data_IF_941379014896
#
_entry.id   IF_941379014896
#
_cell.length_a   1.000
_cell.length_b   1.000
_cell.length_c   1.000
_cell.angle_alpha   90.00
_cell.angle_beta   90.00
_cell.angle_gamma   90.00
#
_symmetry.space_group_name_H-M   'P 1'
#
loop_
_entity.id
_entity.type
_entity.pdbx_description
1 polymer ?
#
# COMPACT_ATOMS: atom_id res chain seq x y z
N UNK A 1 -3.32 6.28 43.55
CA UNK A 1 -4.05 6.67 42.05
C UNK A 1 -3.48 6.39 40.78
N UNK A 2 -4.13 5.45 39.65
CA UNK A 2 -5.68 4.93 39.50
C UNK A 2 -5.09 4.13 38.31
N UNK A 3 -5.63 3.09 38.50
CA UNK A 3 -6.26 1.72 37.15
C UNK A 3 -6.87 2.35 36.42
N UNK A 4 -6.29 2.08 35.27
CA UNK A 4 -7.35 1.14 34.14
C UNK A 4 -6.59 0.25 33.38
N UNK A 5 -6.59 -1.23 33.09
CA UNK A 5 -6.25 -2.17 32.05
C UNK A 5 -7.58 -2.04 31.65
N UNK A 6 -7.23 -2.03 30.13
CA UNK A 6 -8.90 -2.43 29.59
C UNK A 6 -8.47 -3.93 28.37
N UNK A 7 -8.38 -5.13 28.91
CA UNK A 7 -8.67 -6.30 28.91
C UNK A 7 -9.99 -6.40 27.95
N UNK A 8 -10.40 -6.26 26.70
CA UNK A 8 -11.93 -6.89 26.61
C UNK A 8 -11.85 -7.95 25.87
N UNK A 9 -12.45 -8.79 27.38
CA UNK A 9 -12.47 -10.02 26.55
C UNK A 9 -14.00 -10.43 26.31
N UNK A 10 -13.87 -11.39 24.81
CA UNK A 10 -14.86 -11.71 23.96
C UNK A 10 -15.41 -13.11 24.50
N UNK A 11 -15.99 -12.44 25.42
CA UNK A 11 -17.23 -13.96 26.13
C UNK A 11 -18.19 -14.22 24.72
N UNK A 12 -18.10 -15.68 24.49
CA UNK A 12 -19.13 -16.55 23.93
C UNK A 12 -20.31 -16.48 24.34
N UNK A 13 -21.20 -16.01 24.28
CA UNK A 13 -22.91 -16.15 24.52
C UNK A 13 -23.55 -16.20 23.22
N UNK A 14 -23.97 -17.55 22.93
CA UNK A 14 -25.18 -17.45 21.67
C UNK A 14 -26.46 -17.11 21.89
N UNK A 15 -27.12 -16.22 20.82
CA UNK A 15 -28.32 -16.22 21.18
C UNK A 15 -28.87 -16.10 19.66
N UNK A 16 -28.79 -17.24 18.16
CA UNK A 16 -29.71 -17.68 17.43
C UNK A 16 -31.05 -16.94 17.88
N UNK A 17 -31.53 -15.80 17.11
CA UNK A 17 -32.58 -15.58 16.74
C UNK A 17 -32.39 -14.76 15.31
N UNK A 18 -33.20 -15.33 14.70
CA UNK A 18 -33.67 -14.63 13.32
C UNK A 18 -34.27 -13.78 13.19
N UNK A 19 -34.20 -12.87 12.27
CA UNK A 19 -35.02 -11.71 12.01
C UNK A 19 -35.41 -11.56 10.34
N UNK A 20 -35.84 -12.19 9.37
CA UNK A 20 -36.00 -11.82 8.16
C UNK A 20 -36.71 -9.80 7.81
N UNK A 21 -35.90 -9.27 7.78
CA UNK A 21 -36.19 -8.09 7.23
C UNK A 21 -36.00 -7.54 5.48
N UNK A 22 -37.49 -8.04 5.40
CA UNK A 22 -37.09 -7.68 3.42
C UNK A 22 -37.05 -6.02 3.41
N UNK A 23 -36.13 -5.78 2.95
CA UNK A 23 -36.48 -4.05 2.56
C UNK A 23 -35.95 -3.83 1.16
N UNK A 24 -37.28 -3.50 0.44
CA UNK A 24 -37.27 -3.16 -0.92
C UNK A 24 -36.66 -2.13 -0.64
N UNK A 25 -35.86 -2.02 -1.98
CA UNK A 25 -35.08 -0.89 -2.40
C UNK A 25 -35.45 -0.19 -3.49
N UNK A 26 -35.44 1.03 -4.31
CA UNK A 26 -36.54 1.51 -5.22
C UNK A 26 -35.73 0.83 -6.32
N UNK A 27 -37.06 0.84 -7.30
CA UNK A 27 -36.92 0.67 -9.32
C UNK A 27 -36.11 1.82 -9.70
N UNK A 28 -34.63 1.24 -10.23
CA UNK A 28 -33.75 1.92 -11.03
C UNK A 28 -34.11 1.62 -12.52
N UNK A 29 -34.68 2.61 -13.71
CA UNK A 29 -34.90 1.90 -14.89
C UNK A 29 -33.99 1.15 -16.00
N UNK A 30 -34.09 -0.18 -15.87
CA UNK A 30 -33.42 -1.35 -16.76
C UNK A 30 -33.60 -0.85 -18.20
N UNK A 31 -32.13 -0.58 -18.41
CA UNK A 31 -31.49 -0.80 -19.67
C UNK A 31 -30.63 -2.11 -19.80
N UNK A 32 -31.41 -3.19 -20.65
CA UNK A 32 -31.27 -4.56 -20.87
C UNK A 32 -30.76 -3.99 -22.54
N UNK A 33 -29.48 -4.53 -22.67
CA UNK A 33 -29.30 -5.07 -24.02
C UNK A 33 -30.01 -6.26 -24.17
N UNK A 34 -31.16 -6.87 -24.42
CA UNK A 34 -31.22 -8.35 -24.63
C UNK A 34 -30.77 -9.29 -25.76
N UNK A 35 -29.90 -9.29 -25.21
CA UNK A 35 -29.37 -10.82 -25.42
C UNK A 35 -29.08 -12.08 -25.11
N UNK A 36 -29.94 -13.02 -25.34
CA UNK A 36 -30.50 -14.02 -24.26
C UNK A 36 -29.86 -14.82 -25.48
N UNK A 37 -29.15 -15.81 -25.19
CA UNK A 37 -28.99 -17.00 -26.78
C UNK A 37 -29.62 -17.65 -25.86
N UNK A 38 -30.79 -17.70 -26.99
CA UNK A 38 -31.60 -19.04 -26.40
C UNK A 38 -31.27 -20.15 -26.48
N UNK A 39 -30.68 -21.12 -25.55
CA UNK A 39 -30.30 -22.58 -25.50
C UNK A 39 -31.46 -23.08 -25.49
N UNK A 40 -32.10 -23.35 -26.71
CA UNK A 40 -33.05 -24.53 -26.61
C UNK A 40 -32.56 -25.85 -27.24
N UNK A 41 -32.52 -27.09 -26.54
CA UNK A 41 -31.86 -28.13 -26.65
C UNK A 41 -32.40 -28.32 -27.88
N UNK A 42 -32.18 -27.87 -29.25
CA UNK A 42 -32.76 -28.25 -30.26
C UNK A 42 -31.65 -28.91 -31.16
N UNK A 43 -31.91 -30.39 -31.84
CA UNK A 43 -31.12 -31.53 -32.17
C UNK A 43 -29.72 -30.89 -32.98
N UNK A 44 -28.71 -31.91 -32.95
CA UNK A 44 -27.70 -31.86 -33.77
C UNK A 44 -27.92 -30.81 -35.07
N UNK A 45 -28.03 -29.71 -34.96
CA UNK A 45 -27.24 -28.82 -36.45
C UNK A 45 -25.92 -28.71 -37.36
N UNK A 46 -26.43 -29.60 -38.04
CA UNK A 46 -24.86 -29.71 -38.61
C UNK A 46 -24.57 -28.26 -39.64
N UNK A 47 -23.61 -27.71 -38.60
CA UNK A 47 -22.67 -25.96 -39.48
C UNK A 47 -22.12 -26.53 -41.03
N UNK A 48 -23.30 -25.83 -41.81
CA UNK A 48 -22.43 -25.55 -43.21
C UNK A 48 -21.28 -25.46 -43.11
N UNK A 49 -20.33 -26.62 -43.64
CA UNK A 49 -18.58 -26.19 -43.72
C UNK A 49 -18.28 -24.95 -43.87
N UNK A 50 -19.15 -24.13 -45.35
CA UNK A 50 -19.02 -23.10 -45.51
C UNK A 50 -18.98 -21.80 -44.20
N UNK A 51 -19.69 -22.03 -43.36
CA UNK A 51 -20.12 -20.90 -42.58
C UNK A 51 -18.89 -21.01 -41.36
N UNK A 52 -18.84 -22.36 -40.69
CA UNK A 52 -16.86 -22.39 -40.32
C UNK A 52 -15.69 -21.74 -41.24
N UNK A 53 -15.32 -22.08 -42.28
CA UNK A 53 -14.70 -21.37 -43.36
C UNK A 53 -14.50 -20.04 -43.01
N UNK A 54 -15.78 -19.24 -43.02
CA UNK A 54 -16.13 -17.84 -43.46
C UNK A 54 -15.56 -17.35 -41.61
N UNK A 55 -15.98 -18.30 -40.65
CA UNK A 55 -15.46 -17.99 -38.60
C UNK A 55 -13.88 -17.84 -38.83
N UNK A 56 -13.50 -18.89 -39.32
CA UNK A 56 -11.84 -18.90 -39.57
C UNK A 56 -11.19 -18.03 -40.16
N UNK A 57 -11.46 -17.54 -41.64
CA UNK A 57 -11.03 -16.44 -42.27
C UNK A 57 -11.42 -15.56 -41.84
N UNK A 58 -12.36 -14.78 -40.70
CA UNK A 58 -12.98 -14.08 -39.80
C UNK A 58 -11.56 -13.86 -38.92
N UNK A 59 -11.45 -14.56 -38.16
CA UNK A 59 -10.85 -15.24 -37.15
C UNK A 59 -9.42 -14.91 -37.31
N UNK A 60 -8.91 -15.27 -38.36
CA UNK A 60 -7.18 -15.39 -38.90
C UNK A 60 -7.14 -13.83 -39.02
N UNK A 61 -7.95 -13.41 -39.63
CA UNK A 61 -8.02 -11.63 -40.15
C UNK A 61 -7.63 -10.78 -39.31
N UNK A 62 -8.58 -10.88 -38.13
CA UNK A 62 -8.73 -10.37 -36.73
C UNK A 62 -7.15 -10.38 -35.96
N UNK A 63 -6.95 -11.81 -36.19
CA UNK A 63 -5.49 -12.08 -35.47
C UNK A 63 -4.34 -10.75 -36.24
N UNK A 64 -4.50 -11.33 -37.37
CA UNK A 64 -3.30 -10.36 -37.78
C UNK A 64 -3.62 -9.60 -38.01
N UNK A 65 -4.65 -8.60 -38.00
CA UNK A 65 -4.72 -6.89 -37.73
C UNK A 65 -4.42 -6.84 -36.21
N UNK A 66 -4.79 -7.36 -35.35
CA UNK A 66 -4.39 -7.04 -33.77
C UNK A 66 -3.18 -7.53 -33.61
N UNK A 67 -2.08 -8.40 -34.29
CA UNK A 67 -1.10 -8.90 -33.97
C UNK A 67 -0.13 -7.38 -33.70
N UNK A 68 0.57 -7.46 -32.19
CA UNK A 68 1.62 -6.68 -32.13
C UNK A 68 2.21 -6.69 -33.06
N UNK A 69 2.98 -5.25 -33.56
CA UNK A 69 4.36 -5.20 -34.39
C UNK A 69 5.72 -6.35 -33.83
N UNK A 70 6.08 -7.28 -34.61
CA UNK A 70 7.13 -8.19 -34.33
C UNK A 70 8.10 -6.92 -34.07
N UNK A 71 9.07 -7.42 -33.21
CA UNK A 71 10.24 -7.12 -32.26
C UNK A 71 11.78 -7.42 -32.67
N UNK A 72 12.03 -6.62 -33.33
CA UNK A 72 13.42 -7.11 -34.31
C UNK A 72 14.46 -7.74 -33.70
N UNK A 73 14.71 -9.09 -34.43
CA UNK A 73 15.52 -10.40 -33.85
C UNK A 73 15.04 -11.40 -32.40
N UNK A 74 13.71 -11.02 -31.96
CA UNK A 74 13.12 -11.89 -31.60
C UNK A 74 11.73 -12.62 -31.83
N UNK A 75 11.88 -13.70 -32.34
CA UNK A 75 10.95 -14.67 -32.43
C UNK A 75 9.65 -14.54 -31.70
N UNK A 76 8.17 -14.58 -31.75
CA UNK A 76 7.37 -14.86 -31.01
C UNK A 76 7.01 -14.11 -29.99
N UNK A 77 7.59 -13.40 -30.11
CA UNK A 77 8.14 -12.02 -28.85
C UNK A 77 8.53 -12.77 -27.57
N UNK A 78 9.83 -13.90 -28.25
CA UNK A 78 10.23 -14.11 -26.83
C UNK A 78 9.17 -14.81 -26.06
N UNK A 79 7.86 -15.43 -26.65
CA UNK A 79 7.01 -16.41 -25.65
C UNK A 79 7.24 -17.58 -25.89
N UNK A 80 7.57 -18.41 -25.04
CA UNK A 80 8.11 -19.79 -25.00
C UNK A 80 7.22 -21.03 -25.75
N UNK A 81 8.18 -21.94 -26.61
CA UNK A 81 7.01 -22.56 -26.88
C UNK A 81 6.20 -23.57 -26.12
N UNK A 82 5.22 -24.15 -26.18
CA UNK A 82 4.51 -24.65 -25.80
C UNK A 82 5.35 -26.04 -24.57
N UNK A 83 5.04 -26.34 -23.64
CA UNK A 83 5.50 -27.21 -22.57
C UNK A 83 5.16 -28.52 -23.13
N UNK A 84 6.03 -29.20 -23.56
CA UNK A 84 5.69 -30.84 -24.33
C UNK A 84 5.66 -31.30 -22.70
N UNK A 85 5.56 -31.01 -21.57
CA UNK A 85 6.02 -31.57 -20.58
C UNK A 85 4.13 -32.05 -19.97
N UNK A 86 3.67 -33.12 -19.50
CA UNK A 86 2.64 -33.71 -18.96
C UNK A 86 2.18 -32.58 -17.47
N UNK A 87 1.01 -32.34 -17.50
CA UNK A 87 0.83 -31.60 -15.78
C UNK A 87 0.86 -32.68 -15.35
N UNK A 88 1.13 -32.28 -13.57
CA UNK A 88 0.87 -32.97 -12.24
C UNK A 88 -0.05 -33.32 -12.27
N UNK A 89 -0.44 -34.44 -11.90
CA UNK A 89 -1.63 -35.53 -11.52
C UNK A 89 -2.29 -34.70 -10.74
N UNK A 90 -1.69 -34.25 -9.36
CA UNK A 90 -2.13 -33.63 -8.53
C UNK A 90 -2.77 -32.20 -8.86
N UNK A 91 -2.20 -31.95 -9.86
CA UNK A 91 -2.73 -30.09 -10.57
C UNK A 91 -4.12 -30.39 -11.47
N UNK A 92 -3.98 -31.17 -11.81
CA UNK A 92 -4.80 -31.53 -12.40
C UNK A 92 -6.16 -32.33 -12.26
N UNK A 93 -6.41 -33.07 -10.95
CA UNK A 93 -7.26 -33.51 -10.23
C UNK A 93 -7.68 -31.70 -9.15
N UNK A 94 -6.89 -31.02 -9.29
CA UNK A 94 -7.48 -30.01 -8.32
C UNK A 94 -8.16 -28.81 -9.54
N UNK A 95 -7.82 -29.11 -10.89
CA UNK A 95 -8.10 -28.26 -11.62
C UNK A 95 -9.71 -28.95 -12.56
N UNK A 96 -9.70 -30.22 -12.62
CA UNK A 96 -11.31 -30.95 -12.90
C UNK A 96 -12.22 -31.03 -11.65
N UNK A 97 -11.63 -30.81 -10.77
CA UNK A 97 -13.19 -30.63 -9.67
C UNK A 97 -13.33 -29.12 -9.35
N UNK A 98 -11.95 -28.46 -9.63
CA UNK A 98 -12.89 -26.75 -10.03
C UNK A 98 -13.81 -26.60 -10.89
N UNK A 99 -14.04 -27.04 -11.87
CA UNK A 99 -14.69 -27.25 -13.40
C UNK A 99 -16.01 -28.12 -12.97
N UNK A 100 -15.82 -29.05 -12.61
CA UNK A 100 -17.23 -29.70 -12.29
C UNK A 100 -17.90 -28.96 -10.97
N UNK A 101 -16.92 -28.15 -9.81
CA UNK A 101 -17.89 -26.96 -9.24
C UNK A 101 -18.34 -25.68 -10.24
N UNK A 102 -17.53 -25.44 -11.04
CA UNK A 102 -18.32 -24.29 -11.61
C UNK A 102 -19.43 -24.84 -12.54
N UNK A 103 -19.30 -26.10 -13.49
CA UNK A 103 -20.61 -26.51 -14.05
C UNK A 103 -21.56 -26.61 -13.05
N UNK A 104 -21.28 -26.77 -12.05
CA UNK A 104 -22.82 -26.81 -11.16
C UNK A 104 -23.51 -25.62 -10.93
N UNK A 105 -22.84 -24.43 -11.19
CA UNK A 105 -22.97 -23.08 -10.98
C UNK A 105 -22.41 -22.69 -9.93
N UNK A 106 -21.45 -23.30 -8.93
CA UNK A 106 -20.86 -22.90 -7.53
C UNK A 106 -19.87 -21.84 -8.32
N UNK A 107 -19.74 -20.66 -7.64
CA UNK A 107 -19.18 -19.48 -8.51
C UNK A 107 -18.21 -19.24 -7.27
N UNK A 108 -16.95 -19.27 -7.32
CA UNK A 108 -16.03 -19.14 -5.59
C UNK A 108 -16.15 -17.87 -5.47
N UNK A 109 -15.98 -16.89 -6.51
CA UNK A 109 -16.04 -15.46 -6.06
C UNK A 109 -17.48 -15.03 -4.80
N UNK A 110 -18.30 -15.54 -5.38
CA UNK A 110 -19.14 -15.87 -4.21
C UNK A 110 -18.76 -16.32 -2.76
N UNK A 111 -18.31 -17.75 -3.08
CA UNK A 111 -17.77 -18.47 -1.89
C UNK A 111 -17.23 -17.11 -1.12
N UNK A 112 -15.92 -16.36 -1.70
CA UNK A 112 -14.92 -15.92 -1.21
C UNK A 112 -15.82 -14.38 -0.58
N UNK A 113 -16.17 -14.10 -1.09
CA UNK A 113 -17.03 -12.63 -0.52
C UNK A 113 -17.67 -13.02 0.94
N UNK A 114 -18.57 -13.85 0.63
CA UNK A 114 -19.05 -14.44 1.70
C UNK A 114 -18.40 -14.85 2.96
N UNK A 115 -16.67 -15.26 3.19
CA UNK A 115 -16.03 -15.95 3.93
C UNK A 115 -15.67 -14.33 5.17
N UNK A 116 -16.01 -14.58 6.14
CA UNK A 116 -15.39 -13.18 7.38
C UNK A 116 -13.81 -13.22 7.20
N UNK A 117 -13.06 -14.23 6.92
CA UNK A 117 -11.76 -14.06 7.03
C UNK A 117 -11.60 -12.89 5.73
N UNK A 118 -11.59 -13.87 4.78
CA UNK A 118 -11.54 -12.99 3.58
C UNK A 118 -12.06 -11.52 3.26
N UNK A 119 -12.97 -11.21 3.89
CA UNK A 119 -13.48 -9.59 4.62
C UNK A 119 -12.44 -8.72 4.86
N UNK A 120 -11.65 -9.33 5.52
CA UNK A 120 -10.73 -8.76 6.56
C UNK A 120 -9.80 -8.27 5.76
N UNK A 121 -9.63 -6.71 5.94
CA UNK A 121 -8.35 -5.82 5.13
C UNK A 121 -7.10 -6.21 5.34
N UNK A 122 -6.81 -6.77 6.89
CA UNK A 122 -5.72 -7.30 7.26
C UNK A 122 -5.15 -8.33 6.60
N UNK A 123 -5.99 -9.41 6.21
CA UNK A 123 -5.54 -10.89 5.39
C UNK A 123 -4.83 -10.04 4.21
N UNK A 124 -4.57 -9.05 3.35
CA UNK A 124 -4.02 -8.30 2.12
C UNK A 124 -2.56 -8.77 2.33
N UNK A 125 -1.68 -8.26 3.49
CA UNK A 125 -0.77 -8.70 4.16
C UNK A 125 -0.19 -9.92 4.15
N UNK A 126 -1.00 -10.98 4.67
CA UNK A 126 -0.71 -12.16 4.41
C UNK A 126 -1.11 -12.99 3.45
N UNK A 127 -1.67 -12.56 2.17
CA UNK A 127 -1.74 -13.14 1.01
C UNK A 127 -0.79 -12.73 0.02
N UNK A 128 -0.11 -12.00 0.46
CA UNK A 128 1.56 -11.15 -0.29
C UNK A 128 2.56 -12.17 0.33
N UNK A 129 2.43 -12.34 1.76
CA UNK A 129 3.51 -13.15 2.22
C UNK A 129 3.64 -14.69 1.65
N UNK A 130 2.23 -14.69 1.72
CA UNK A 130 2.01 -16.70 1.23
C UNK A 130 2.40 -16.94 -0.44
N UNK A 131 2.18 -15.80 -1.05
CA UNK A 131 2.15 -15.75 -2.28
C UNK A 131 3.97 -15.39 -2.43
N UNK A 132 4.67 -14.99 -1.68
CA UNK A 132 5.87 -14.53 -1.76
C UNK A 132 6.27 -13.13 -2.81
N UNK A 133 5.45 -12.48 -3.11
CA UNK A 133 5.38 -11.57 -4.60
C UNK A 133 5.95 -9.96 -3.35
N UNK A 134 6.54 -9.44 -4.43
CA UNK A 134 6.84 -8.24 -3.93
C UNK A 134 6.04 -7.14 -4.52
N UNK A 135 5.65 -6.62 -3.90
CA UNK A 135 4.30 -5.47 -3.90
C UNK A 135 4.49 -4.12 -4.66
N UNK A 136 5.86 -4.01 -4.71
CA UNK A 136 6.70 -2.67 -5.16
C UNK A 136 7.31 -3.24 -6.46
N UNK A 137 7.25 -4.35 -6.82
CA UNK A 137 8.37 -5.21 -7.97
C UNK A 137 7.91 -4.85 -8.91
N UNK A 138 9.14 -5.03 -10.43
CA UNK A 138 8.43 -4.67 -11.42
C UNK A 138 9.62 -5.58 -12.18
N UNK A 139 8.81 -6.13 -13.59
CA UNK A 139 9.34 -7.25 -14.77
C UNK A 139 10.83 -6.45 -15.22
N UNK A 140 11.05 -5.08 -14.96
CA UNK A 140 12.02 -4.49 -15.69
C UNK A 140 13.51 -4.68 -15.27
N UNK A 141 14.16 -4.72 -15.85
CA UNK A 141 15.79 -4.41 -15.24
C UNK A 141 16.35 -3.71 -14.23
N UNK A 142 16.45 -4.54 -13.21
CA UNK A 142 17.10 -3.38 -12.14
C UNK A 142 17.86 -2.33 -12.46
N UNK A 143 18.92 -2.27 -13.40
CA UNK A 143 19.62 -1.34 -14.13
C UNK A 143 18.88 0.05 -14.64
N UNK A 144 17.03 -0.39 -15.18
CA UNK A 144 16.35 0.71 -15.94
C UNK A 144 15.68 1.15 -14.78
N UNK A 145 14.74 0.20 -13.89
CA UNK A 145 14.20 0.67 -12.99
C UNK A 145 14.03 -0.29 -12.24
N UNK A 146 14.84 0.47 -10.57
CA UNK A 146 15.29 -0.85 -9.13
C UNK A 146 13.85 0.56 -8.18
N UNK A 147 12.88 -0.31 -7.41
CA UNK A 147 11.89 0.16 -6.86
C UNK A 147 12.57 0.86 -5.67
N UNK A 148 13.58 -0.45 -5.03
CA UNK A 148 13.87 -0.15 -4.04
C UNK A 148 15.67 0.23 -4.15
N UNK A 149 15.77 1.10 -5.06
CA UNK A 149 16.55 1.92 -5.27
C UNK A 149 17.29 2.94 -4.53
N UNK A 150 16.55 3.43 -3.67
CA UNK A 150 16.44 4.76 -2.88
C UNK A 150 16.95 3.88 -1.72
N UNK A 151 18.32 4.91 -1.43
CA UNK A 151 19.39 4.48 -0.06
C UNK A 151 18.13 4.29 1.20
N UNK A 152 18.96 3.82 2.39
CA UNK A 152 18.47 3.18 3.17
C UNK A 152 17.97 4.53 4.66
N UNK A 153 18.83 5.51 3.96
CA UNK A 153 18.34 6.77 5.21
C UNK A 153 16.73 7.74 4.81
N UNK A 154 16.66 7.48 3.63
CA UNK A 154 15.43 7.93 2.80
C UNK A 154 14.08 7.05 3.10
N UNK A 155 13.99 6.22 4.00
CA UNK A 155 13.23 5.24 4.24
C UNK A 155 13.05 6.11 5.82
N UNK A 156 11.87 5.61 6.62
CA UNK A 156 11.23 5.90 7.68
C UNK A 156 12.41 5.68 8.62
N UNK A 157 12.46 4.28 9.03
CA UNK A 157 13.55 4.16 9.82
C UNK A 157 14.86 4.92 9.76
N UNK A 158 15.06 5.13 8.91
CA UNK A 158 16.46 5.38 8.27
C UNK A 158 16.73 7.40 8.82
N UNK A 159 15.45 7.60 8.67
CA UNK A 159 15.40 8.80 8.54
C UNK A 159 15.05 9.04 10.36
N UNK A 160 14.58 8.37 10.78
CA UNK A 160 13.90 7.91 12.43
C UNK A 160 15.43 8.18 13.38
N UNK A 161 16.53 7.37 12.69
CA UNK A 161 17.52 7.32 13.11
C UNK A 161 18.45 8.72 13.13
N UNK A 162 18.46 8.97 11.81
CA UNK A 162 18.79 10.28 11.71
C UNK A 162 18.90 11.25 12.28
N UNK A 163 17.27 11.49 12.70
CA UNK A 163 16.82 12.25 13.96
C UNK A 163 17.06 12.26 15.03
N UNK A 164 17.37 11.28 15.68
CA UNK A 164 17.66 10.30 16.77
C UNK A 164 19.14 10.72 17.41
N UNK A 165 20.47 11.22 16.29
CA UNK A 165 21.80 11.23 16.31
C UNK A 165 21.70 12.84 16.65
N UNK A 166 20.64 13.39 15.62
CA UNK A 166 20.78 14.63 15.49
C UNK A 166 20.19 15.52 16.92
N UNK A 167 19.67 14.73 17.72
CA UNK A 167 18.44 15.18 19.12
C UNK A 167 19.91 14.97 20.51
N UNK A 168 20.40 13.56 19.69
CA UNK A 168 21.39 13.22 21.02
C UNK A 168 22.47 14.35 20.71
N UNK A 169 23.16 14.66 19.49
CA UNK A 169 23.86 15.59 19.55
C UNK A 169 24.06 16.37 20.02
N UNK A 170 22.86 17.12 20.05
CA UNK A 170 22.46 18.49 20.64
C UNK A 170 22.66 18.56 22.07
N UNK A 171 21.49 17.85 22.81
CA UNK A 171 21.68 17.22 24.20
C UNK A 171 22.98 17.59 24.53
N UNK A 172 23.90 16.49 23.61
CA UNK A 172 25.46 16.93 24.45
C UNK A 172 26.12 18.12 24.20
N UNK A 173 25.81 18.85 23.33
CA UNK A 173 25.81 20.36 23.28
C UNK A 173 25.55 21.15 23.67
N UNK A 174 24.36 21.26 24.48
CA UNK A 174 23.63 22.02 25.61
C UNK A 174 23.26 21.78 27.12
N UNK A 175 24.70 20.43 27.40
CA UNK A 175 25.28 20.34 28.60
C UNK A 175 25.71 22.07 29.27
N UNK A 176 24.99 23.07 29.08
CA UNK A 176 25.92 24.02 29.42
C UNK A 176 25.98 23.61 31.29
N UNK A 177 26.96 23.27 31.57
CA UNK A 177 27.32 23.53 33.64
C UNK A 177 27.38 24.73 33.98
N UNK A 178 25.96 24.85 34.40
CA UNK A 178 25.94 25.76 35.71
C UNK A 178 27.00 25.34 36.56
N UNK A 179 27.77 25.92 36.32
CA UNK A 179 28.89 26.76 37.49
C UNK A 179 28.42 27.47 38.75
N UNK A 180 27.66 27.14 39.65
CA UNK A 180 27.21 28.08 40.82
C UNK A 180 28.35 28.72 41.40
N UNK A 181 28.58 29.87 40.56
CA UNK A 181 30.06 30.68 41.34
C UNK A 181 29.43 31.27 42.65
N UNK A 182 30.17 30.84 43.91
CA UNK A 182 29.70 31.42 44.88
C UNK A 182 31.00 32.74 44.96
N UNK A 183 30.16 33.63 44.89
CA UNK A 183 29.89 35.01 44.97
C UNK A 183 30.46 35.55 46.25
N UNK A 184 31.57 35.35 46.78
CA UNK A 184 31.80 36.28 48.46
C UNK A 184 31.15 37.63 48.37
N UNK A 185 30.31 37.48 49.71
CA UNK A 185 29.83 39.30 49.74
C UNK A 185 30.49 40.24 49.15
N UNK A 186 31.65 40.54 49.54
CA UNK A 186 32.77 41.66 48.94
C UNK A 186 32.84 41.91 47.52
N UNK A 187 32.73 40.54 46.57
CA UNK A 187 32.96 40.79 45.13
C UNK A 187 31.78 41.37 44.44
N UNK A 188 30.46 40.71 44.86
CA UNK A 188 29.42 41.75 44.49
C UNK A 188 29.27 42.29 45.04
N UNK A 189 29.66 43.47 45.80
CA UNK A 189 29.92 44.76 46.04
C UNK A 189 30.69 45.35 45.23
N UNK A 190 31.84 45.14 44.87
CA UNK A 190 33.17 45.55 43.90
C UNK A 190 32.11 45.69 42.54
N UNK A 191 31.65 44.24 42.02
CA UNK A 191 31.08 44.34 41.12
C UNK A 191 29.82 45.47 40.58
N UNK A 192 28.94 45.29 41.84
CA UNK A 192 27.98 46.57 42.09
C UNK A 192 28.31 47.60 41.62
N UNK A 193 28.77 48.12 42.87
CA UNK A 193 29.67 49.59 42.62
C UNK A 193 30.43 49.76 40.74
N UNK A 194 31.25 48.74 40.45
CA UNK A 194 31.66 48.48 39.16
C UNK A 194 30.93 49.34 38.04
N UNK A 195 29.28 48.67 38.52
CA UNK A 195 28.35 48.60 37.89
C UNK A 195 27.54 49.89 37.28
N UNK A 196 27.75 50.60 38.47
CA UNK A 196 27.21 51.99 39.26
C UNK A 196 27.94 52.81 38.50
N UNK A 197 29.08 52.70 38.78
CA UNK A 197 30.48 53.72 37.85
C UNK A 197 30.29 53.70 36.59
N UNK A 198 29.98 52.89 35.69
CA UNK A 198 29.81 52.59 34.28
C UNK A 198 28.46 53.23 33.79
N UNK A 199 27.50 53.17 34.68
CA UNK A 199 26.42 53.72 34.52
C UNK A 199 26.53 55.40 34.83
N UNK A 200 26.99 55.71 35.55
CA UNK A 200 27.12 57.24 35.51
C UNK A 200 28.10 57.72 34.48
N UNK A 201 29.11 56.92 34.09
CA UNK A 201 29.70 57.65 32.70
C UNK A 201 29.00 57.71 31.71
N UNK A 202 28.23 56.41 31.36
CA UNK A 202 27.46 56.19 30.18
C UNK A 202 26.09 57.42 30.36
N UNK A 203 25.80 57.71 31.15
CA UNK A 203 24.74 58.93 31.46
C UNK A 203 25.10 60.71 31.27
N UNK A 204 26.00 60.27 31.84
CA UNK A 204 27.24 61.28 31.40
C UNK A 204 27.59 62.07 30.15
N UNK A 205 27.90 60.80 29.26
CA UNK A 205 28.14 60.82 27.79
C UNK A 205 26.92 60.76 26.63
N UNK A 206 25.53 60.78 27.55
CA UNK A 206 24.91 60.65 26.93
C UNK A 206 23.72 62.85 26.87
N UNK A 207 23.98 62.97 28.26
CA UNK A 207 23.92 64.12 28.48
C UNK A 207 24.83 65.27 27.78
N UNK A 208 26.10 64.85 27.47
CA UNK A 208 27.26 65.85 26.49
C UNK A 208 27.01 65.87 25.07
N UNK A 209 26.41 65.00 24.39
CA UNK A 209 26.07 65.43 23.28
C UNK A 209 25.29 66.59 22.61
N UNK A 210 24.34 67.18 23.50
CA UNK A 210 23.14 67.75 22.70
C UNK A 210 23.31 69.47 22.92
N UNK A 211 24.87 69.85 22.85
CA UNK A 211 24.87 71.10 23.06
C UNK A 211 26.32 71.52 22.41
N UNK A 212 26.35 71.54 20.89
CA UNK A 212 26.97 72.42 19.84
C UNK A 212 25.84 71.84 18.64
N UNK A 213 24.98 72.94 18.25
CA UNK A 213 24.93 73.49 17.17
C UNK A 213 25.15 75.43 17.06
#
# INVERSE_FOLDING_TARGET
>A
MSSLAGLVNYSDEEDSSSVDEQVQLPVQPSIQPSIQPSIQPSGQEHIPEAHVQHILARKTRLMSALAPKPIEGVDNWGIPNEPTQSCDADRADKIAHFLSLKALGHRLNNHLAHNKAFRNPRIYAKLVEFINVDEVGSNMDPNDFNPHGFDASFYIDGILETQKELAEAKAKKGSVQFVKSELTQEQSQVMAKAMANAAKIASRITEGGNAQK
#
